data_IF_327893669025
#
_entry.id   IF_327893669025
#
_cell.length_a   1.000
_cell.length_b   1.000
_cell.length_c   1.000
_cell.angle_alpha   90.00
_cell.angle_beta   90.00
_cell.angle_gamma   90.00
#
_symmetry.space_group_name_H-M   'P 1'
#
loop_
_entity.id
_entity.type
_entity.pdbx_description
1 polymer ?
#
# COMPACT_ATOMS: atom_id res chain seq x y z
N UNK A 1 1.06 -15.83 0.44
CA UNK A 1 2.22 -14.80 1.14
C UNK A 1 1.88 -14.10 2.13
N UNK A 2 2.60 -13.19 2.35
CA UNK A 2 2.59 -12.32 3.81
C UNK A 2 1.26 -11.28 3.24
N UNK A 3 1.43 -10.68 1.99
CA UNK A 3 -0.15 -9.83 1.63
C UNK A 3 -1.24 -10.56 1.72
N UNK A 4 -0.99 -12.03 1.15
CA UNK A 4 -2.72 -12.36 1.54
C UNK A 4 -3.38 -12.90 2.44
N UNK A 5 -2.63 -12.96 3.45
CA UNK A 5 -2.72 -13.41 4.69
C UNK A 5 -3.08 -12.15 5.71
N UNK A 6 -2.26 -11.03 5.08
CA UNK A 6 -1.97 -9.14 5.80
C UNK A 6 -4.30 -9.39 4.98
N UNK A 7 -3.93 -8.99 3.78
CA UNK A 7 -5.50 -8.78 3.40
C UNK A 7 -6.64 -9.60 4.01
N UNK A 8 -6.08 -11.16 3.94
CA UNK A 8 -7.72 -11.77 5.12
C UNK A 8 -7.80 -11.46 6.18
N UNK A 9 -6.30 -11.06 7.19
CA UNK A 9 -6.81 -10.75 8.44
C UNK A 9 -8.06 -9.41 8.64
N UNK A 10 -7.46 -8.69 7.70
CA UNK A 10 -7.77 -7.46 7.56
C UNK A 10 -9.47 -7.06 7.49
N UNK A 11 -9.67 -8.22 6.35
CA UNK A 11 -11.18 -8.44 6.30
C UNK A 11 -12.30 -8.83 7.13
N UNK A 12 -11.31 -10.13 7.88
CA UNK A 12 -12.32 -10.65 9.06
C UNK A 12 -12.35 -9.62 10.13
N UNK A 13 -11.56 -8.67 10.49
CA UNK A 13 -11.31 -8.03 11.68
C UNK A 13 -12.00 -6.87 11.30
N UNK A 14 -12.22 -5.82 10.02
CA UNK A 14 -12.50 -4.98 9.68
C UNK A 14 -13.63 -5.00 8.27
N UNK A 15 -14.89 -5.74 8.66
CA UNK A 15 -15.57 -5.56 7.60
C UNK A 15 -16.10 -4.90 7.11
N UNK A 16 -16.19 -3.80 7.23
CA UNK A 16 -17.21 -2.14 7.26
C UNK A 16 -16.28 -1.49 6.55
N UNK A 17 -14.48 -2.16 6.92
CA UNK A 17 -13.45 -0.80 5.73
C UNK A 17 -13.11 -1.98 4.28
N UNK A 18 -12.20 -0.83 3.90
CA UNK A 18 -11.92 -1.29 1.99
C UNK A 18 -10.50 -1.66 2.23
N UNK A 19 -9.89 -2.53 2.27
CA UNK A 19 -8.57 -2.62 1.63
C UNK A 19 -8.37 -3.32 0.41
N UNK A 20 -7.93 -3.11 -0.68
CA UNK A 20 -7.73 -3.62 -1.49
C UNK A 20 -5.98 -3.70 -2.39
N UNK A 21 -6.14 -4.31 -3.57
CA UNK A 21 -4.11 -4.18 -4.01
C UNK A 21 -4.90 -3.40 -4.92
N UNK A 22 -3.43 -3.12 -5.41
CA UNK A 22 -2.33 -2.34 -6.87
C UNK A 22 -1.80 -3.56 -7.33
N UNK A 23 -2.38 -3.88 -8.42
CA UNK A 23 -1.06 -5.02 -9.41
C UNK A 23 -0.26 -4.20 -9.97
N UNK A 24 1.15 -4.26 -9.65
CA UNK A 24 2.39 -3.34 -10.07
C UNK A 24 3.04 -4.26 -10.66
N UNK A 25 3.09 -5.58 -10.58
CA UNK A 25 4.04 -6.54 -10.95
C UNK A 25 4.15 -7.14 -12.55
N UNK A 26 4.88 -7.97 -13.27
CA UNK A 26 5.06 -8.65 -13.92
C UNK A 26 5.67 -8.29 -15.35
N UNK A 27 6.00 -9.30 -15.49
CA UNK A 27 6.64 -9.10 -17.10
C UNK A 27 5.99 -8.27 -18.15
N UNK A 28 6.16 -7.31 -18.90
CA UNK A 28 5.40 -6.94 -20.00
C UNK A 28 6.63 -6.66 -21.05
N UNK A 29 6.05 -6.44 -22.18
CA UNK A 29 6.79 -6.19 -23.47
C UNK A 29 6.72 -4.36 -23.29
N UNK A 30 7.90 -4.14 -24.29
CA UNK A 30 7.66 -2.14 -24.15
C UNK A 30 6.73 -1.43 -24.60
N UNK A 31 5.59 -1.85 -25.93
CA UNK A 31 4.82 -1.48 -26.25
C UNK A 31 3.31 -1.30 -25.00
N UNK A 32 3.79 -2.73 -24.31
CA UNK A 32 2.15 -2.76 -23.25
C UNK A 32 2.76 -1.83 -22.16
N UNK A 33 3.95 -1.47 -21.78
CA UNK A 33 4.50 -0.92 -20.42
C UNK A 33 3.99 0.77 -21.02
N UNK A 34 4.56 0.58 -22.34
CA UNK A 34 4.18 2.39 -22.90
C UNK A 34 3.17 2.55 -22.76
N UNK A 35 1.90 1.90 -23.16
CA UNK A 35 0.82 2.15 -23.33
C UNK A 35 0.54 2.25 -22.21
N UNK A 36 0.14 1.37 -21.05
CA UNK A 36 -0.18 1.40 -19.53
C UNK A 36 0.26 2.57 -19.18
N UNK A 37 1.83 3.31 -18.98
CA UNK A 37 2.22 4.23 -18.65
C UNK A 37 1.15 5.74 -19.07
N UNK A 38 1.24 5.42 -20.42
CA UNK A 38 0.51 6.40 -20.62
C UNK A 38 -0.52 6.66 -20.24
N UNK A 39 -1.76 5.52 -20.08
CA UNK A 39 -2.99 5.75 -19.03
C UNK A 39 -2.78 5.66 -17.99
N UNK A 40 -2.13 6.23 -17.46
CA UNK A 40 -1.67 6.75 -15.84
C UNK A 40 -1.11 5.93 -14.97
N UNK A 41 -0.57 4.54 -15.65
CA UNK A 41 -0.12 3.63 -14.71
C UNK A 41 1.76 3.68 -14.29
N UNK A 42 1.56 4.14 -12.71
CA UNK A 42 2.83 4.86 -11.99
C UNK A 42 3.50 3.81 -11.46
N UNK A 43 4.93 3.54 -11.98
CA UNK A 43 5.58 2.87 -10.79
C UNK A 43 6.31 3.33 -9.93
N UNK A 44 6.26 2.65 -8.43
CA UNK A 44 6.80 2.79 -7.17
C UNK A 44 5.09 2.64 -6.36
N UNK A 45 4.07 2.87 -6.73
CA UNK A 45 3.06 3.05 -5.96
C UNK A 45 2.90 1.88 -5.24
N UNK A 46 1.81 2.28 -4.23
CA UNK A 46 1.94 1.11 -3.41
C UNK A 46 1.32 -0.07 -3.26
N UNK A 47 1.53 -1.25 -2.61
CA UNK A 47 0.89 -2.43 -3.02
C UNK A 47 -0.58 -2.46 -1.95
N UNK A 48 -0.90 -2.20 -1.21
CA UNK A 48 -2.47 -1.99 -0.34
C UNK A 48 -2.30 -0.65 -0.22
N UNK A 49 -4.05 -0.56 -0.46
CA UNK A 49 -4.83 0.65 -0.49
C UNK A 49 -5.60 0.43 0.83
N UNK A 50 -6.26 1.33 2.40
CA UNK A 50 -6.78 1.22 2.88
C UNK A 50 -7.46 2.30 3.32
N UNK A 51 -8.77 2.24 2.74
CA UNK A 51 -10.03 3.08 3.50
C UNK A 51 -9.88 3.17 4.79
N UNK A 52 -9.80 4.35 4.64
CA UNK A 52 -10.25 4.51 6.92
C UNK A 52 -11.30 5.54 7.17
N UNK A 53 -12.03 5.66 8.57
CA UNK A 53 -13.25 6.55 8.44
C UNK A 53 -12.95 7.89 8.31
N UNK A 54 -13.66 8.99 8.05
CA UNK A 54 -13.32 10.27 8.35
C UNK A 54 -12.62 10.54 6.77
N UNK A 55 -12.68 9.72 5.39
CA UNK A 55 -12.32 9.94 4.25
C UNK A 55 -10.77 10.52 4.13
N UNK A 56 -10.23 9.38 5.11
CA UNK A 56 -8.38 9.40 4.83
C UNK A 56 -8.15 7.84 4.50
N UNK A 57 -6.89 7.81 3.93
CA UNK A 57 -6.45 6.32 3.09
C UNK A 57 -4.97 6.63 3.48
N UNK A 58 -5.25 4.91 3.77
CA UNK A 58 -3.47 4.16 4.18
C UNK A 58 -2.70 3.88 2.91
N UNK A 59 -1.57 4.18 2.57
CA UNK A 59 -1.23 3.56 1.55
C UNK A 59 -0.10 2.62 2.31
N UNK A 60 -0.03 1.24 1.70
CA UNK A 60 0.80 0.05 2.33
C UNK A 60 2.23 -0.46 1.55
N UNK A 61 2.96 -0.23 1.59
CA UNK A 61 3.98 -1.07 0.63
C UNK A 61 4.85 -2.52 1.35
N UNK A 62 4.32 -3.57 0.56
CA UNK A 62 4.91 -5.20 1.79
C UNK A 62 5.50 -5.04 0.73
N UNK A 63 7.11 -5.75 1.81
CA UNK A 63 8.76 -5.72 1.73
C UNK A 63 8.77 -6.89 2.36
N UNK A 64 9.60 -7.91 1.83
CA UNK A 64 10.88 -8.62 2.26
C UNK A 64 11.74 -8.36 3.27
N UNK A 65 11.72 -9.10 4.35
CA UNK A 65 12.95 -8.88 5.04
C UNK A 65 13.97 -8.28 4.28
N UNK A 66 15.14 -7.59 4.62
CA UNK A 66 16.26 -7.44 4.22
C UNK A 66 16.10 -6.53 2.97
N UNK A 67 15.30 -6.88 2.11
CA UNK A 67 14.84 -5.95 1.05
C UNK A 67 14.28 -4.58 1.05
N UNK A 68 15.31 -3.37 0.28
CA UNK A 68 14.83 -2.00 0.59
C UNK A 68 14.30 -1.49 -0.63
N UNK A 69 13.69 -0.07 -0.60
CA UNK A 69 12.67 0.58 -1.40
C UNK A 69 13.28 0.53 -2.38
N UNK A 70 12.66 0.74 -3.81
CA UNK A 70 13.43 0.87 -4.98
C UNK A 70 13.18 2.66 -4.86
N UNK A 71 14.09 3.53 -5.98
CA UNK A 71 14.22 4.74 -6.24
C UNK A 71 12.56 5.43 -6.51
N UNK A 72 12.16 4.56 -7.01
CA UNK A 72 10.44 4.67 -7.75
C UNK A 72 9.67 4.93 -6.22
N UNK A 73 9.55 4.08 -5.32
CA UNK A 73 8.86 3.71 -4.17
C UNK A 73 9.33 4.88 -3.07
N UNK A 74 10.03 5.42 -3.09
CA UNK A 74 10.60 6.33 -2.16
C UNK A 74 10.31 7.64 -2.69
N UNK A 75 10.24 8.10 -4.20
CA UNK A 75 9.89 9.14 -4.72
C UNK A 75 8.05 9.06 -4.40
N UNK A 76 7.39 7.96 -4.76
CA UNK A 76 6.11 7.96 -4.49
C UNK A 76 5.79 8.53 -2.76
N UNK A 77 6.43 7.52 -2.12
CA UNK A 77 6.36 7.72 -0.46
C UNK A 77 6.64 9.34 -0.33
N UNK A 78 7.56 9.63 -0.55
CA UNK A 78 7.63 11.27 -0.20
C UNK A 78 6.49 12.26 -0.70
N UNK A 79 6.17 12.07 -1.84
CA UNK A 79 5.02 12.78 -2.78
C UNK A 79 3.97 12.19 -1.55
N UNK A 80 3.72 11.55 -1.55
CA UNK A 80 2.21 10.66 -0.57
C UNK A 80 2.09 11.54 0.93
N UNK A 81 3.55 11.33 1.56
CA UNK A 81 3.55 12.21 2.66
C UNK A 81 3.52 13.95 2.60
N UNK A 82 4.14 14.04 1.78
CA UNK A 82 4.55 15.70 1.34
C UNK A 82 3.04 16.31 0.87
N UNK A 83 2.05 15.49 0.16
CA UNK A 83 0.58 15.60 0.32
C UNK A 83 -0.31 15.63 1.28
N UNK A 84 0.10 15.06 2.17
CA UNK A 84 -0.56 14.62 3.62
C UNK A 84 -1.00 13.42 3.61
N UNK A 85 -0.65 12.93 3.02
CA UNK A 85 -1.25 10.70 2.95
C UNK A 85 -0.71 10.14 4.12
N UNK A 86 -0.86 8.97 4.40
CA UNK A 86 -0.09 8.03 4.83
C UNK A 86 -0.12 7.08 4.36
N UNK A 87 1.59 6.58 4.22
CA UNK A 87 2.30 6.06 4.13
C UNK A 87 2.87 4.81 4.64
N UNK A 88 3.22 3.68 4.80
CA UNK A 88 3.92 2.68 5.21
C UNK A 88 4.49 1.60 4.70
N UNK A 89 5.48 0.82 5.50
CA UNK A 89 6.59 -0.28 4.89
C UNK A 89 6.23 -1.13 5.72
N UNK A 90 5.93 -1.88 5.25
CA UNK A 90 5.55 -3.22 6.14
C UNK A 90 6.20 -4.53 5.73
N UNK A 91 6.60 -5.44 6.65
CA UNK A 91 7.26 -6.65 6.46
C UNK A 91 7.26 -7.40 7.36
N UNK A 92 5.95 -7.52 8.02
CA UNK A 92 5.69 -8.70 8.63
C UNK A 92 4.07 -8.75 9.18
N UNK A 93 3.79 -9.80 9.45
CA UNK A 93 2.33 -9.72 9.98
C UNK A 93 2.07 -8.81 11.65
N UNK A 94 2.76 -8.78 12.23
CA UNK A 94 2.34 -8.54 13.27
C UNK A 94 2.63 -6.05 13.03
N UNK A 95 4.00 -6.46 12.09
CA UNK A 95 3.74 -5.08 11.61
C UNK A 95 2.72 -4.40 11.10
N UNK A 96 2.18 -5.17 10.15
CA UNK A 96 0.79 -5.10 10.05
C UNK A 96 -0.51 -4.77 10.84
N UNK A 97 -0.21 -5.33 11.37
CA UNK A 97 -1.64 -5.67 12.47
C UNK A 97 -1.45 -4.12 13.53
N UNK A 98 -0.47 -3.78 13.47
CA UNK A 98 0.35 -2.41 14.33
C UNK A 98 -0.04 -1.19 13.72
N UNK A 99 0.08 -1.45 12.52
CA UNK A 99 0.17 -0.42 11.51
C UNK A 99 -1.56 0.17 11.66
N UNK A 100 -2.00 -0.74 10.95
CA UNK A 100 -3.90 -0.93 11.18
C UNK A 100 -4.34 -0.14 12.27
N UNK A 101 -3.81 -1.25 13.78
CA UNK A 101 -4.19 -0.29 14.98
C UNK A 101 -4.25 0.74 15.37
N UNK A 102 -2.58 1.15 14.86
CA UNK A 102 -2.15 2.93 15.45
C UNK A 102 -3.24 4.24 14.27
N UNK A 103 -3.47 3.63 12.97
CA UNK A 103 -4.09 4.49 11.99
C UNK A 103 -5.20 4.81 12.79
N UNK A 104 -6.45 3.53 13.08
CA UNK A 104 -7.31 3.71 13.63
C UNK A 104 -7.54 4.43 14.70
N UNK A 105 -6.76 4.21 14.89
CA UNK A 105 -7.05 5.04 16.78
C UNK A 105 -6.58 6.26 16.45
N UNK A 106 -5.54 7.02 15.56
CA UNK A 106 -5.30 8.01 15.80
C UNK A 106 -6.55 8.60 14.55
N UNK A 107 -7.27 7.96 14.02
CA UNK A 107 -8.21 8.63 12.91
C UNK A 107 -9.30 8.78 14.02
N UNK A 108 -10.29 7.97 15.23
CA UNK A 108 -11.22 7.98 15.90
C UNK A 108 -11.10 9.38 16.80
N UNK A 109 -9.50 9.30 16.88
CA UNK A 109 -9.37 11.16 18.08
C UNK A 109 -9.88 11.86 17.61
#
# INVERSE_FOLDING_TARGET
>A
TLQTSCVKWFRLQYPNLVIYAVPNGGSRNVREAQRLKAEGVLAGVADLVVLLPQGKSLYIEMKVKGNKQTDNQKDFQKIAETLGHTYAVCYSFDEFKAIIEKELTTTNN
#
